data_IF_974898703099
#
_entry.id   IF_974898703099
#
_cell.length_a   1.000
_cell.length_b   1.000
_cell.length_c   1.000
_cell.angle_alpha   90.00
_cell.angle_beta   90.00
_cell.angle_gamma   90.00
#
_symmetry.space_group_name_H-M   'P 1'
#
loop_
_entity.id
_entity.type
_entity.pdbx_description
1 polymer ?
#
# COMPACT_ATOMS: atom_id res chain seq x y z
N UNK A 1 6.60 5.27 -2.31
CA UNK A 1 7.61 5.88 -2.65
C UNK A 1 6.08 6.15 -4.13
N UNK A 2 6.33 7.23 -5.09
CA UNK A 2 4.92 7.56 -6.02
C UNK A 2 5.30 6.59 -7.42
N UNK A 3 4.09 5.27 -7.42
CA UNK A 3 4.13 4.54 -8.36
C UNK A 3 3.41 5.36 -9.93
N UNK A 4 2.54 6.11 -9.70
CA UNK A 4 2.06 6.81 -10.76
C UNK A 4 2.29 8.65 -11.03
N UNK A 5 1.72 9.16 -10.78
CA UNK A 5 2.02 10.98 -10.90
C UNK A 5 2.44 11.26 -8.34
N UNK A 6 3.29 12.46 -8.63
CA UNK A 6 3.67 12.93 -7.64
C UNK A 6 2.69 13.38 -6.93
N UNK A 7 2.92 12.24 -5.37
CA UNK A 7 1.94 12.97 -3.80
C UNK A 7 2.60 13.89 -3.39
N UNK A 8 3.85 14.32 -3.80
CA UNK A 8 4.25 15.44 -2.78
C UNK A 8 3.20 16.34 -2.43
N UNK A 9 2.36 17.19 -2.75
CA UNK A 9 1.77 17.96 -2.22
C UNK A 9 0.29 17.35 -1.51
N UNK A 10 0.38 16.25 -1.34
CA UNK A 10 -0.61 15.30 -1.12
C UNK A 10 -0.22 14.39 0.31
N UNK A 11 1.23 14.47 0.64
CA UNK A 11 1.79 13.85 2.06
C UNK A 11 2.56 14.76 2.95
N UNK A 12 2.46 14.77 4.35
CA UNK A 12 3.51 15.24 4.90
C UNK A 12 3.78 14.61 6.33
N UNK A 13 4.59 14.74 6.98
CA UNK A 13 4.93 13.85 8.15
C UNK A 13 4.58 14.98 9.32
N UNK A 14 3.79 14.23 10.08
CA UNK A 14 3.08 14.60 11.42
C UNK A 14 3.11 13.17 12.74
N UNK A 15 3.99 13.77 13.73
CA UNK A 15 3.98 12.57 14.73
C UNK A 15 4.76 11.41 14.27
N UNK A 16 5.62 11.06 13.38
CA UNK A 16 6.43 10.19 12.96
C UNK A 16 5.45 9.47 12.29
N UNK A 17 4.23 9.64 12.15
CA UNK A 17 3.29 9.39 10.83
C UNK A 17 3.81 10.27 9.38
N UNK A 18 3.43 9.24 8.27
CA UNK A 18 3.28 9.87 6.88
C UNK A 18 1.68 10.09 6.33
N UNK A 19 1.25 11.53 6.75
CA UNK A 19 -0.56 11.54 6.67
C UNK A 19 -0.72 11.38 4.94
N UNK A 20 -1.49 11.21 4.68
CA UNK A 20 -1.89 11.40 2.70
C UNK A 20 -2.80 11.45 2.60
N UNK A 21 -3.57 13.02 1.98
CA UNK A 21 -4.80 13.28 1.66
C UNK A 21 -5.45 12.37 0.17
N UNK A 22 -6.26 11.90 0.77
CA UNK A 22 -6.75 10.84 -0.47
C UNK A 22 -8.16 11.83 -0.90
N UNK A 23 -8.43 13.02 -0.82
CA UNK A 23 -9.13 14.30 -1.52
C UNK A 23 -8.21 14.53 -2.43
N UNK A 24 -8.44 14.12 -3.88
CA UNK A 24 -7.25 14.97 -4.88
C UNK A 24 -8.22 15.04 -6.17
N UNK A 25 -7.38 15.94 -7.18
CA UNK A 25 -7.73 16.09 -8.67
C UNK A 25 -6.67 15.12 -9.46
N UNK A 26 -5.59 15.02 -8.84
CA UNK A 26 -4.28 13.82 -9.00
C UNK A 26 -4.72 12.52 -8.77
N UNK A 27 -4.75 11.52 -10.06
CA UNK A 27 -4.22 10.17 -9.88
C UNK A 27 -3.00 10.01 -9.28
N UNK A 28 -2.52 9.25 -7.81
CA UNK A 28 -1.06 8.94 -7.59
C UNK A 28 -1.37 7.61 -6.32
N UNK A 29 0.00 7.34 -6.41
CA UNK A 29 0.28 5.76 -5.70
C UNK A 29 1.07 5.56 -5.08
N UNK A 30 1.13 5.62 -4.04
CA UNK A 30 2.14 5.35 -2.93
C UNK A 30 2.12 3.70 -2.97
N UNK A 31 3.02 3.49 -3.17
CA UNK A 31 4.00 2.10 -2.51
C UNK A 31 4.65 2.78 -0.89
N UNK A 32 4.58 1.54 -0.36
CA UNK A 32 5.16 2.01 1.49
C UNK A 32 5.79 0.73 1.35
N UNK A 33 7.19 0.55 2.03
CA UNK A 33 8.31 -0.33 2.14
C UNK A 33 7.59 -1.20 3.61
N UNK A 34 8.37 -2.48 3.43
CA UNK A 34 8.05 -3.67 4.77
C UNK A 34 8.28 -2.92 6.05
N UNK A 35 8.74 -1.16 6.21
CA UNK A 35 9.37 -0.62 6.95
C UNK A 35 7.74 -0.18 8.06
N UNK A 36 6.57 0.30 7.34
CA UNK A 36 5.25 0.69 7.91
C UNK A 36 4.32 -0.60 7.72
N UNK A 37 4.36 -0.72 8.89
CA UNK A 37 3.63 -1.76 9.74
C UNK A 37 1.98 -1.66 9.09
N UNK A 38 1.24 -1.08 9.40
CA UNK A 38 -0.35 -0.58 8.93
C UNK A 38 -0.47 0.87 8.20
N UNK A 39 -1.48 0.66 7.38
CA UNK A 39 -2.66 2.11 6.79
C UNK A 39 -3.59 2.50 7.73
N UNK A 40 -3.78 3.80 8.12
CA UNK A 40 -5.10 3.86 9.19
C UNK A 40 -6.00 4.71 7.77
N UNK A 41 -6.90 4.37 7.34
CA UNK A 41 -8.04 5.39 6.78
C UNK A 41 -9.12 6.14 8.29
N UNK A 42 -9.50 7.15 7.65
CA UNK A 42 -10.18 8.05 8.32
C UNK A 42 -11.04 8.67 7.38
N UNK A 43 -12.28 7.57 7.12
CA UNK A 43 -13.77 8.45 6.22
C UNK A 43 -14.46 9.13 6.95
N UNK A 44 -13.90 10.55 7.21
CA UNK A 44 -14.46 11.11 8.45
C UNK A 44 -14.20 10.96 9.61
N UNK A 45 -15.08 11.24 10.16
CA UNK A 45 -14.46 11.55 12.32
C UNK A 45 -15.15 9.91 13.11
N UNK A 46 -15.97 9.55 12.31
CA UNK A 46 -16.82 8.22 13.20
C UNK A 46 -16.43 6.84 12.48
N UNK A 47 -15.44 6.65 11.87
CA UNK A 47 -14.68 5.42 11.24
C UNK A 47 -13.86 5.48 11.15
N UNK A 48 -12.56 4.49 11.13
CA UNK A 48 -11.56 4.05 10.91
C UNK A 48 -11.34 2.70 10.41
N UNK A 49 -10.73 2.73 9.13
CA UNK A 49 -10.55 1.39 8.48
C UNK A 49 -8.46 1.06 8.80
N UNK A 50 -8.28 -0.03 9.60
CA UNK A 50 -7.01 0.12 9.89
C UNK A 50 -6.32 -1.72 9.23
N UNK A 51 -5.60 -1.23 7.73
CA UNK A 51 -5.01 -2.37 7.26
C UNK A 51 -3.58 -3.02 7.35
N UNK A 52 -3.34 -3.86 7.94
CA UNK A 52 -1.97 -4.37 7.61
C UNK A 52 -2.02 -5.99 7.32
N UNK A 53 -0.53 -6.13 7.03
CA UNK A 53 -0.33 -7.67 5.99
C UNK A 53 0.35 -8.44 7.32
N UNK A 54 -0.33 -9.22 7.90
CA UNK A 54 0.04 -10.09 8.14
C UNK A 54 0.76 -11.22 8.49
N UNK A 55 2.18 -12.15 8.85
CA UNK A 55 2.77 -12.88 8.59
C UNK A 55 3.93 -12.19 7.59
N UNK A 56 5.29 -13.14 8.13
CA UNK A 56 6.43 -12.51 6.92
C UNK A 56 7.03 -13.52 7.01
N UNK A 57 6.87 -14.39 5.82
CA UNK A 57 7.76 -15.29 5.29
C UNK A 57 9.66 -14.71 5.26
N UNK A 58 9.83 -15.43 5.99
CA UNK A 58 11.32 -14.49 6.33
C UNK A 58 12.22 -14.36 5.08
N UNK A 59 12.10 -15.27 4.02
CA UNK A 59 12.80 -15.96 3.13
C UNK A 59 12.13 -15.07 1.47
N UNK A 60 11.25 -14.60 1.45
CA UNK A 60 10.58 -13.98 0.16
C UNK A 60 10.51 -12.33 0.37
N UNK A 61 10.83 -11.84 -1.05
CA UNK A 61 11.16 -10.62 -1.00
C UNK A 61 9.47 -9.79 -1.17
N UNK A 62 9.48 -8.45 -0.80
CA UNK A 62 8.10 -7.78 -1.63
C UNK A 62 8.74 -7.36 -2.65
N UNK A 63 7.57 -7.16 -3.84
CA UNK A 63 8.01 -6.47 -5.19
C UNK A 63 7.98 -5.25 -6.00
N UNK A 64 8.28 -4.40 -6.84
CA UNK A 64 7.54 -3.54 -7.76
C UNK A 64 6.07 -4.20 -7.63
N UNK A 65 5.45 -3.37 -7.20
CA UNK A 65 3.84 -3.05 -8.24
C UNK A 65 3.27 -2.29 -9.26
N UNK A 66 4.40 -1.47 -9.98
CA UNK A 66 4.42 -0.48 -10.49
C UNK A 66 3.26 -1.31 -11.71
N UNK A 67 2.07 -0.35 -12.28
CA UNK A 67 1.73 -0.82 -13.55
C UNK A 67 2.95 -0.11 -14.63
N UNK A 68 3.88 -0.66 -15.11
CA UNK A 68 4.26 -0.78 -16.48
C UNK A 68 4.81 -1.19 -17.44
N UNK A 69 5.13 -0.85 -18.69
CA UNK A 69 5.39 -1.45 -19.45
C UNK A 69 6.46 -2.85 -19.73
N UNK A 70 5.79 -4.25 -20.02
CA UNK A 70 6.60 -5.66 -19.53
C UNK A 70 8.42 -5.36 -19.97
N UNK A 71 8.75 -4.18 -21.37
CA UNK A 71 9.84 -4.10 -21.83
C UNK A 71 10.77 -3.19 -20.57
N UNK A 72 10.22 -2.65 -19.13
CA UNK A 72 10.90 -2.02 -18.65
C UNK A 72 11.31 -2.75 -17.36
N UNK A 73 12.56 -2.84 -17.08
CA UNK A 73 13.18 -3.89 -15.74
C UNK A 73 11.99 -3.39 -14.29
N UNK A 74 11.59 -4.32 -13.41
CA UNK A 74 11.26 -3.96 -12.41
C UNK A 74 12.42 -2.95 -11.63
N UNK A 75 11.71 -2.51 -10.44
CA UNK A 75 12.69 -1.59 -9.45
C UNK A 75 12.76 -2.22 -8.56
N UNK A 76 14.02 -2.15 -7.76
CA UNK A 76 14.22 -2.93 -6.38
C UNK A 76 13.11 -2.56 -5.04
N UNK A 77 12.26 -1.50 -5.24
CA UNK A 77 11.41 -1.18 -4.94
C UNK A 77 10.52 -2.04 -3.77
N UNK A 78 10.90 -3.12 -2.96
CA UNK A 78 9.61 -3.75 -2.63
C UNK A 78 8.60 -3.16 -2.10
N UNK A 79 7.09 -3.38 -2.21
CA UNK A 79 5.87 -2.54 -1.81
C UNK A 79 5.30 -3.93 -0.82
N UNK A 80 5.27 -3.58 0.10
CA UNK A 80 4.15 -4.13 1.23
C UNK A 80 2.71 -3.82 1.33
N UNK A 81 2.86 -2.52 1.45
CA UNK A 81 1.37 -1.96 1.45
C UNK A 81 1.18 -0.65 0.21
N UNK A 82 0.28 -0.33 -0.23
CA UNK A 82 -0.12 0.89 -0.93
C UNK A 82 -0.85 1.85 -1.12
N UNK A 83 -1.28 2.67 -1.50
CA UNK A 83 -2.47 3.97 -0.91
C UNK A 83 -2.51 4.34 -2.75
N UNK A 84 -3.74 4.03 -3.28
CA UNK A 84 -3.68 4.73 -4.66
C UNK A 84 -5.11 5.42 -4.39
N UNK A 85 -5.24 6.70 -5.17
CA UNK A 85 -6.02 7.56 -5.37
C UNK A 85 -6.35 8.07 -6.36
N UNK A 86 -7.57 8.42 -7.27
CA UNK A 86 -7.66 9.50 -8.04
C UNK A 86 -9.13 10.38 -8.42
N UNK A 87 -8.94 11.01 -9.55
CA UNK A 87 -10.00 12.05 -9.69
C UNK A 87 -11.41 12.10 -9.48
N UNK A 88 -11.31 10.45 -9.56
CA UNK A 88 -13.11 10.22 -9.36
C UNK A 88 -13.64 9.96 -7.85
N UNK A 89 -12.43 10.62 -6.92
CA UNK A 89 -13.00 10.25 -5.64
C UNK A 89 -12.70 8.27 -4.96
N UNK A 90 -12.16 7.80 -6.67
CA UNK A 90 -11.57 6.16 -5.66
C UNK A 90 -10.63 6.25 -5.19
N UNK A 91 -10.71 5.54 -4.29
CA UNK A 91 -9.21 5.41 -3.18
C UNK A 91 -9.39 3.65 -2.84
N UNK A 92 -7.72 3.14 -2.89
CA UNK A 92 -7.51 1.66 -2.40
C UNK A 92 -6.63 1.49 -1.37
N UNK A 93 -6.65 1.26 -0.36
CA UNK A 93 -5.34 0.58 0.46
C UNK A 93 -5.52 -0.21 0.11
N UNK A 94 -4.06 -1.01 -0.08
CA UNK A 94 -3.57 -2.41 -0.46
C UNK A 94 -2.65 -2.94 0.26
N UNK A 95 -2.77 -4.54 0.50
CA UNK A 95 -1.78 -5.26 0.98
C UNK A 95 -0.91 -6.17 0.10
N UNK A 96 0.39 -6.68 -0.18
CA UNK A 96 0.71 -7.17 -1.00
C UNK A 96 1.58 -8.26 -1.01
N UNK A 97 1.52 -9.46 -1.57
CA UNK A 97 2.21 -10.45 -1.44
C UNK A 97 3.65 -10.57 -1.42
N UNK A 98 4.34 -11.47 -1.06
CA UNK A 98 5.96 -11.70 -1.45
C UNK A 98 6.31 -12.70 -1.87
N UNK A 99 7.28 -12.42 -2.49
CA UNK A 99 7.89 -13.71 -3.54
C UNK A 99 9.33 -14.11 -3.09
N UNK A 100 9.51 -15.42 -3.76
CA UNK A 100 10.49 -15.66 -3.52
C UNK A 100 11.71 -15.65 -4.58
N UNK A 101 12.95 -15.79 -4.66
CA UNK A 101 13.89 -15.51 -5.63
C UNK A 101 13.82 -16.30 -6.97
N UNK A 102 13.01 -17.43 -6.89
CA UNK A 102 12.56 -18.75 -7.51
C UNK A 102 11.71 -19.02 -7.59
N UNK A 103 10.49 -18.88 -8.90
CA UNK A 103 9.46 -19.36 -9.02
C UNK A 103 9.95 -20.72 -9.88
N UNK A 104 9.24 -22.11 -8.96
CA UNK A 104 9.48 -23.03 -10.31
C UNK A 104 7.65 -23.51 -9.98
N UNK A 105 7.14 -24.32 -10.97
CA UNK A 105 5.62 -24.82 -10.81
C UNK A 105 5.56 -25.70 -9.78
N UNK A 106 4.26 -25.41 -9.59
CA UNK A 106 3.69 -26.12 -7.95
C UNK A 106 3.82 -24.97 -7.14
N UNK A 107 4.93 -23.91 -6.96
CA UNK A 107 4.36 -22.90 -6.08
C UNK A 107 3.04 -22.29 -5.46
N UNK A 108 2.38 -22.44 -4.49
CA UNK A 108 1.53 -21.48 -4.21
C UNK A 108 2.29 -20.40 -3.61
N UNK A 109 1.67 -19.06 -2.97
CA UNK A 109 2.19 -18.04 -2.10
C UNK A 109 0.33 -17.77 -1.41
N UNK A 110 0.46 -17.41 -0.17
CA UNK A 110 -0.25 -16.62 0.72
C UNK A 110 -0.14 -15.56 0.63
N UNK A 111 -1.00 -14.49 1.38
CA UNK A 111 -0.75 -13.02 2.13
C UNK A 111 -1.56 -13.01 2.90
N UNK A 112 -1.56 -13.09 4.12
CA UNK A 112 -2.78 -12.92 5.29
C UNK A 112 -2.80 -11.63 5.45
N UNK A 113 -3.79 -10.75 4.96
CA UNK A 113 -4.58 -9.55 5.24
C UNK A 113 -5.56 -9.06 6.52
N UNK A 114 -5.09 -8.58 7.68
CA UNK A 114 -6.38 -7.96 8.59
C UNK A 114 -6.98 -6.95 7.73
N UNK A 115 -8.32 -6.57 8.47
CA UNK A 115 -8.44 -5.15 7.88
C UNK A 115 -9.32 -5.26 9.49
N UNK A 116 -8.99 -4.12 10.07
CA UNK A 116 -9.86 -3.94 11.40
C UNK A 116 -10.86 -2.53 11.03
N UNK A 117 -12.04 -2.72 11.42
CA UNK A 117 -13.34 -1.66 11.39
C UNK A 117 -13.60 -0.87 12.58
N UNK A 118 -13.14 0.42 12.49
CA UNK A 118 -13.64 0.65 14.05
C UNK A 118 -14.53 2.19 13.77
N UNK A 119 -16.03 1.74 14.81
CA UNK A 119 -16.60 2.33 14.67
C UNK A 119 -16.38 3.55 15.98
N UNK A 120 -16.18 5.02 15.96
CA UNK A 120 -15.74 5.39 16.80
C UNK A 120 -17.20 6.53 16.95
N UNK A 121 -18.61 5.85 17.30
CA UNK A 121 -19.70 6.45 17.89
C UNK A 121 -20.75 5.41 18.82
N UNK A 122 -20.57 5.38 19.69
CA UNK A 122 -22.18 5.30 20.62
C UNK A 122 -22.48 6.66 21.50
#
# INVERSE_FOLDING_TARGET
>A
WDLYNSSKQQRFIEDGRLIVNTETDQRFQLGLSEKVDWIEYLPGEKFRVKRSVLNVASKHQYIDIADISPDKTPSAKGVKLSVYCDPSGFMEIEGCGRCPDTLTPGIEMSVDILTEYIVTDY
#
